data_IF_721210916896
#
_entry.id   IF_721210916896
#
_cell.length_a   1.000
_cell.length_b   1.000
_cell.length_c   1.000
_cell.angle_alpha   90.00
_cell.angle_beta   90.00
_cell.angle_gamma   90.00
#
_symmetry.space_group_name_H-M   'P 1'
#
loop_
_entity.id
_entity.type
_entity.pdbx_description
1 polymer ?
#
# COMPACT_ATOMS: atom_id res chain seq x y z
N UNK A 1 3.86 8.54 -6.55
CA UNK A 1 2.83 8.19 -5.67
C UNK A 1 1.45 8.70 -6.69
N UNK A 2 0.68 8.14 -7.62
CA UNK A 2 -0.55 8.82 -7.77
C UNK A 2 -1.49 8.62 -6.89
N UNK A 3 -2.12 9.70 -6.05
CA UNK A 3 -3.49 9.78 -5.38
C UNK A 3 -4.52 9.79 -6.27
N UNK A 4 -5.45 8.80 -6.09
CA UNK A 4 -6.78 8.84 -6.46
C UNK A 4 -8.03 8.50 -5.36
N UNK A 5 -9.25 8.84 -5.59
CA UNK A 5 -10.17 8.73 -4.82
C UNK A 5 -11.19 7.44 -5.42
N UNK A 6 -11.52 6.38 -4.47
CA UNK A 6 -12.57 5.11 -4.80
C UNK A 6 -13.76 5.43 -3.66
N UNK A 7 -14.89 5.85 -4.04
CA UNK A 7 -15.83 5.73 -2.93
C UNK A 7 -15.67 6.43 -1.80
N UNK A 8 -15.17 8.17 -2.07
CA UNK A 8 -14.79 8.87 -0.78
C UNK A 8 -13.26 8.36 -0.16
N UNK A 9 -12.53 7.31 -0.79
CA UNK A 9 -11.77 6.91 0.05
C UNK A 9 -10.13 7.08 -0.70
N UNK A 10 -9.45 7.62 -0.01
CA UNK A 10 -7.98 7.86 -0.26
C UNK A 10 -7.77 6.24 -0.60
N UNK A 11 -6.93 6.30 -2.21
CA UNK A 11 -6.20 5.17 -2.59
C UNK A 11 -4.88 5.74 -2.78
N UNK A 12 -3.58 5.39 -2.58
CA UNK A 12 -1.83 4.90 -2.98
C UNK A 12 -1.82 3.87 -3.35
N UNK A 13 -0.65 4.02 -4.75
CA UNK A 13 0.10 2.54 -5.32
C UNK A 13 0.91 2.96 -4.67
N UNK A 14 1.59 2.08 -4.38
CA UNK A 14 2.31 1.37 -3.75
C UNK A 14 3.26 -0.14 -3.59
N UNK A 15 4.40 0.05 -3.38
CA UNK A 15 5.27 -1.07 -4.37
C UNK A 15 5.63 -1.93 -3.07
N UNK A 16 5.46 -3.48 -2.80
CA UNK A 16 5.70 -4.12 -1.80
C UNK A 16 7.28 -4.11 -1.28
N UNK A 17 7.54 -3.90 -0.18
CA UNK A 17 9.29 -3.97 0.01
C UNK A 17 9.29 -4.86 1.19
N UNK A 18 10.54 -5.90 0.79
CA UNK A 18 10.55 -7.15 1.81
C UNK A 18 11.79 -6.23 2.92
N UNK A 19 11.74 -6.92 3.87
CA UNK A 19 11.96 -6.04 5.25
C UNK A 19 12.27 -7.47 6.03
N UNK A 20 13.51 -7.87 6.49
CA UNK A 20 13.56 -9.18 7.26
C UNK A 20 12.81 -10.46 6.88
N UNK A 21 11.85 -10.78 7.65
CA UNK A 21 10.64 -12.12 7.36
C UNK A 21 9.60 -11.81 6.38
N UNK A 22 9.54 -10.32 6.49
CA UNK A 22 8.28 -10.01 5.94
C UNK A 22 8.37 -8.96 5.09
N UNK A 23 7.22 -8.26 4.55
CA UNK A 23 7.36 -7.17 3.36
C UNK A 23 6.21 -5.95 4.06
N UNK A 24 6.58 -4.47 3.73
CA UNK A 24 5.79 -3.83 3.81
C UNK A 24 5.45 -3.13 2.90
N UNK A 25 4.54 -2.04 2.92
CA UNK A 25 3.71 -1.11 1.99
C UNK A 25 4.02 -0.08 3.00
N UNK A 26 4.48 1.46 2.14
CA UNK A 26 4.81 2.55 2.76
C UNK A 26 3.45 3.10 2.80
N UNK A 27 3.08 4.18 3.71
CA UNK A 27 1.81 4.74 3.41
C UNK A 27 2.23 6.41 3.67
N UNK A 28 1.26 7.03 3.38
CA UNK A 28 1.45 8.94 3.80
C UNK A 28 1.25 8.51 5.20
N UNK A 29 2.29 9.47 5.55
CA UNK A 29 2.17 10.32 6.98
C UNK A 29 1.29 10.57 7.55
N UNK A 30 -0.01 10.98 6.90
CA UNK A 30 -1.64 11.20 7.67
C UNK A 30 -2.17 10.23 7.79
N UNK A 31 -2.18 8.89 7.28
CA UNK A 31 -3.06 7.87 7.61
C UNK A 31 -2.28 7.32 8.97
N UNK A 32 -1.50 7.82 9.88
CA UNK A 32 -1.37 7.38 11.33
C UNK A 32 -2.70 6.78 11.91
N UNK A 33 -3.10 5.68 12.51
CA UNK A 33 -3.91 5.87 13.07
C UNK A 33 -5.16 5.24 12.66
N UNK A 34 -5.21 5.24 11.24
CA UNK A 34 -6.63 4.86 10.46
C UNK A 34 -6.76 3.29 10.18
N UNK A 35 -7.56 2.75 10.03
CA UNK A 35 -8.25 1.71 9.34
C UNK A 35 -8.03 1.58 8.45
N UNK A 36 -6.82 0.67 7.29
CA UNK A 36 -6.63 0.47 5.83
C UNK A 36 -6.82 -1.07 5.61
N UNK A 37 -7.25 -1.19 4.24
CA UNK A 37 -7.22 -2.25 4.07
C UNK A 37 -6.05 -2.06 2.55
N UNK A 38 -5.42 -3.50 2.26
CA UNK A 38 -4.76 -3.72 1.58
C UNK A 38 -5.21 -4.59 0.15
N UNK A 39 -5.58 -4.11 -1.01
CA UNK A 39 -5.57 -4.74 -2.17
C UNK A 39 -4.32 -5.20 -2.92
N UNK A 40 -4.13 -6.51 -3.25
CA UNK A 40 -2.63 -7.07 -4.18
C UNK A 40 -3.54 -6.02 -6.10
N UNK A 41 -2.18 -6.12 -6.25
CA UNK A 41 -2.55 -5.76 -7.87
C UNK A 41 -2.09 -6.31 -9.19
N UNK A 42 -0.72 -6.73 -8.37
CA UNK A 42 -0.17 -7.17 -9.43
C UNK A 42 0.68 -8.48 -8.45
N UNK A 43 1.12 -9.93 -9.48
CA UNK A 43 2.08 -10.74 -8.79
C UNK A 43 3.43 -10.46 -8.64
N UNK A 44 3.70 -10.63 -6.99
CA UNK A 44 5.59 -10.48 -7.07
C UNK A 44 6.47 -11.06 -8.15
N UNK A 45 7.28 -10.75 -8.69
CA UNK A 45 8.21 -11.04 -9.78
C UNK A 45 8.83 -12.38 -8.82
N UNK A 46 9.03 -14.00 -9.70
CA UNK A 46 9.45 -14.86 -8.97
C UNK A 46 11.10 -14.11 -8.64
N UNK A 47 11.71 -14.15 -7.94
CA UNK A 47 12.87 -14.23 -7.45
C UNK A 47 13.52 -15.49 -7.21
#
# INVERSE_FOLDING_TARGET
MDQFTINGHEVVDGEVKATGNGAHVYVPKHWRGADVKVVRTSDPDDE
#
